data_IF_236081929107
#
_entry.id   IF_236081929107
#
_cell.length_a   1.000
_cell.length_b   1.000
_cell.length_c   1.000
_cell.angle_alpha   90.00
_cell.angle_beta   90.00
_cell.angle_gamma   90.00
#
_symmetry.space_group_name_H-M   'P 1'
#
loop_
_entity.id
_entity.type
_entity.pdbx_description
1 polymer ?
#
# COMPACT_ATOMS: atom_id res chain seq x y z
N UNK A 1 -52.11 11.30 23.10
CA UNK A 1 -50.54 11.72 22.65
C UNK A 1 -50.13 10.44 22.17
N UNK A 2 -50.12 10.53 20.61
CA UNK A 2 -49.64 9.73 19.62
C UNK A 2 -47.65 10.06 20.26
N UNK A 3 -47.40 9.22 20.77
CA UNK A 3 -45.62 9.25 20.72
C UNK A 3 -44.87 8.38 19.01
N UNK A 4 -44.41 9.39 18.51
CA UNK A 4 -43.80 8.74 17.73
C UNK A 4 -43.00 7.92 17.88
N UNK A 5 -42.62 6.80 17.24
CA UNK A 5 -42.00 5.98 17.42
C UNK A 5 -40.81 6.02 17.28
N UNK A 6 -39.55 6.64 17.88
CA UNK A 6 -38.52 7.05 17.45
C UNK A 6 -38.03 5.98 17.28
N UNK A 7 -37.63 5.45 15.93
CA UNK A 7 -37.04 4.06 15.51
C UNK A 7 -35.76 4.16 16.23
N UNK A 8 -35.76 3.34 17.24
CA UNK A 8 -34.60 2.23 17.75
C UNK A 8 -33.92 1.88 17.37
N UNK A 9 -33.93 1.50 15.98
CA UNK A 9 -33.20 0.33 15.02
C UNK A 9 -32.39 0.72 14.22
N UNK A 10 -31.60 2.38 14.49
CA UNK A 10 -29.96 2.18 14.15
C UNK A 10 -29.35 2.16 14.82
N UNK A 11 -28.42 0.53 15.01
CA UNK A 11 -27.99 0.44 15.85
C UNK A 11 -26.59 0.50 15.78
N UNK A 12 -26.21 1.64 14.41
CA UNK A 12 -25.28 2.37 13.85
C UNK A 12 -25.00 3.64 13.56
N UNK A 13 -26.14 4.21 14.68
CA UNK A 13 -25.23 5.89 14.75
C UNK A 13 -24.77 5.79 16.41
N UNK A 14 -24.94 4.69 16.89
CA UNK A 14 -23.57 4.76 18.29
C UNK A 14 -22.38 5.02 18.05
N UNK A 15 -21.62 5.95 18.48
CA UNK A 15 -20.48 6.77 19.03
C UNK A 15 -19.89 6.11 19.55
N UNK A 16 -19.74 4.92 19.92
CA UNK A 16 -18.81 3.83 20.93
C UNK A 16 -18.87 2.63 20.11
N UNK A 17 -20.00 2.15 19.49
CA UNK A 17 -20.08 0.46 18.42
C UNK A 17 -19.25 1.51 17.08
N UNK A 18 -19.01 2.35 16.86
CA UNK A 18 -18.48 2.71 15.50
C UNK A 18 -16.85 3.46 15.96
N UNK A 19 -16.36 1.61 15.46
CA UNK A 19 -14.74 1.83 15.70
C UNK A 19 -14.59 3.08 14.73
N UNK A 20 -14.64 4.39 15.44
CA UNK A 20 -13.45 5.17 13.85
C UNK A 20 -12.58 4.90 13.87
N UNK A 21 -11.66 4.47 14.58
CA UNK A 21 -9.85 4.02 13.87
C UNK A 21 -10.34 3.38 13.13
N UNK A 22 -11.08 2.19 12.97
CA UNK A 22 -10.98 1.02 11.86
C UNK A 22 -11.62 1.98 10.41
N UNK A 23 -12.43 2.50 10.69
CA UNK A 23 -13.18 3.67 9.36
C UNK A 23 -12.03 4.79 9.13
N UNK A 24 -11.48 5.23 10.00
CA UNK A 24 -10.34 6.15 9.76
C UNK A 24 -8.91 6.12 8.97
N UNK A 25 -8.25 4.96 9.26
CA UNK A 25 -7.34 4.26 8.44
C UNK A 25 -7.19 2.80 8.30
N UNK A 26 -8.53 2.32 7.54
CA UNK A 26 -7.94 0.97 6.64
C UNK A 26 -6.61 0.33 6.20
N UNK A 27 -5.72 1.14 6.42
CA UNK A 27 -4.21 0.47 5.96
C UNK A 27 -4.17 1.07 4.73
N UNK A 28 -4.36 2.52 4.24
CA UNK A 28 -4.04 3.40 3.17
C UNK A 28 -3.09 3.07 2.20
N UNK A 29 -2.23 2.55 2.52
CA UNK A 29 -1.01 1.73 1.85
C UNK A 29 0.23 3.21 1.85
N UNK A 30 0.15 4.08 2.73
CA UNK A 30 0.73 5.20 3.04
C UNK A 30 2.35 4.34 3.94
N UNK A 31 2.50 3.19 4.59
CA UNK A 31 3.76 2.67 4.49
C UNK A 31 5.01 2.54 4.14
N UNK A 32 5.93 2.99 4.37
CA UNK A 32 7.34 2.68 4.12
C UNK A 32 7.54 1.75 3.35
N UNK A 33 7.22 1.01 3.83
CA UNK A 33 7.31 -0.77 2.85
C UNK A 33 6.40 -0.67 1.56
N UNK A 34 5.47 0.24 1.47
CA UNK A 34 4.54 0.40 0.71
C UNK A 34 5.00 0.79 -0.65
N UNK A 35 5.65 1.96 -0.36
CA UNK A 35 6.20 2.91 -1.25
C UNK A 35 7.60 2.71 -2.05
N UNK A 36 8.20 2.02 -0.91
CA UNK A 36 10.17 1.84 -1.31
C UNK A 36 10.03 0.88 -2.45
N UNK A 37 9.86 0.06 -2.58
CA UNK A 37 9.63 -0.98 -3.21
C UNK A 37 9.55 -0.40 -5.06
N UNK A 38 8.23 -0.43 -4.93
CA UNK A 38 7.55 0.40 -6.03
C UNK A 38 8.53 1.93 -6.71
N UNK A 39 8.96 2.67 -5.59
CA UNK A 39 9.90 3.60 -6.46
C UNK A 39 11.02 3.31 -7.02
N UNK A 40 11.58 2.05 -6.35
CA UNK A 40 12.88 1.59 -6.69
C UNK A 40 12.66 0.88 -8.47
N UNK A 41 11.51 -0.27 -7.82
CA UNK A 41 11.13 -0.57 -9.42
C UNK A 41 10.65 0.46 -10.66
N UNK A 42 10.21 1.78 -10.00
CA UNK A 42 10.03 2.67 -11.10
C UNK A 42 11.15 3.13 -12.00
N UNK A 43 11.66 3.37 -10.90
CA UNK A 43 13.30 3.84 -11.78
C UNK A 43 14.02 3.07 -12.51
N UNK A 44 14.19 1.72 -11.81
CA UNK A 44 14.26 0.56 -12.89
C UNK A 44 14.10 0.38 -14.23
N UNK A 45 12.03 0.33 -14.16
CA UNK A 45 11.71 0.54 -15.30
C UNK A 45 11.76 1.95 -16.32
N UNK A 46 11.89 3.00 -15.69
CA UNK A 46 12.19 4.18 -16.55
C UNK A 46 13.98 4.49 -16.86
N UNK A 47 14.86 3.64 -16.11
CA UNK A 47 15.97 3.69 -17.21
C UNK A 47 16.07 2.27 -18.28
N UNK A 48 15.16 0.73 -18.02
CA UNK A 48 14.98 -0.04 -18.97
C UNK A 48 14.37 0.61 -20.05
N UNK A 49 13.36 1.54 -19.82
CA UNK A 49 12.66 2.34 -21.25
C UNK A 49 13.54 2.67 -21.50
N UNK A 50 14.57 4.05 -21.10
CA UNK A 50 15.51 4.38 -21.91
C UNK A 50 16.67 3.84 -22.81
N UNK A 51 17.18 2.78 -21.68
CA UNK A 51 17.89 1.72 -22.52
C UNK A 51 17.38 0.99 -23.79
N UNK A 52 16.32 0.43 -23.76
CA UNK A 52 15.51 -0.15 -24.77
C UNK A 52 15.58 0.66 -26.10
N UNK A 53 15.11 2.38 -25.87
CA UNK A 53 14.65 3.08 -26.97
C UNK A 53 16.22 3.04 -27.69
N UNK A 54 17.66 3.12 -26.97
CA UNK A 54 18.40 3.54 -27.52
C UNK A 54 19.64 2.31 -27.59
N UNK A 55 18.67 0.75 -28.15
CA UNK A 55 19.44 0.07 -27.97
C UNK A 55 20.43 -0.79 -27.58
N UNK A 56 20.62 -0.03 -26.13
CA UNK A 56 21.52 -0.39 -25.31
C UNK A 56 21.30 -1.83 -24.45
N UNK A 57 21.94 -3.06 -25.16
CA UNK A 57 21.33 -4.46 -24.07
C UNK A 57 21.64 -4.18 -22.58
N UNK A 58 23.31 -3.53 -22.20
CA UNK A 58 23.75 -3.67 -20.77
C UNK A 58 22.95 -2.48 -19.88
N UNK A 59 22.45 -1.35 -20.51
CA UNK A 59 21.76 -0.63 -19.55
C UNK A 59 20.28 -1.19 -19.40
N UNK A 60 19.67 -2.01 -20.65
CA UNK A 60 18.43 -3.02 -20.18
C UNK A 60 18.61 -3.56 -19.40
N UNK A 61 19.67 -4.28 -19.02
CA UNK A 61 20.05 -5.58 -18.28
C UNK A 61 20.07 -5.43 -17.16
N UNK A 62 21.37 -3.96 -16.59
CA UNK A 62 21.31 -2.96 -15.31
C UNK A 62 19.67 -2.99 -15.02
N UNK A 63 18.44 -2.03 -15.79
CA UNK A 63 17.56 -1.83 -15.59
C UNK A 63 16.76 -2.93 -14.73
N UNK A 64 16.60 -4.58 -15.09
CA UNK A 64 16.17 -5.46 -15.21
C UNK A 64 16.76 -6.13 -13.75
N UNK A 65 17.71 -5.67 -13.40
CA UNK A 65 18.43 -6.66 -11.82
C UNK A 65 17.96 -4.88 -10.91
N UNK A 66 17.81 -3.83 -11.28
CA UNK A 66 17.05 -2.65 -10.38
C UNK A 66 15.69 -2.94 -9.80
N UNK A 67 14.96 -3.57 -10.88
CA UNK A 67 13.64 -4.21 -10.82
C UNK A 67 13.21 -4.87 -10.44
N UNK A 68 14.21 -6.15 -9.58
CA UNK A 68 14.67 -7.14 -8.90
C UNK A 68 14.71 -6.50 -7.93
N UNK A 69 15.89 -5.65 -7.28
CA UNK A 69 16.22 -5.30 -6.22
C UNK A 69 14.92 -4.35 -5.40
N UNK A 70 14.23 -4.06 -6.01
CA UNK A 70 12.74 -2.95 -5.47
C UNK A 70 12.23 -4.77 -4.93
N UNK A 71 11.80 -5.54 -5.89
CA UNK A 71 10.94 -6.41 -4.59
C UNK A 71 12.10 -7.22 -3.47
N UNK A 72 13.32 -7.35 -3.85
CA UNK A 72 14.23 -8.31 -2.46
C UNK A 72 13.66 -6.95 -1.47
N UNK A 73 13.94 -5.57 -1.96
CA UNK A 73 13.92 -4.69 -0.67
C UNK A 73 12.16 -4.26 -0.17
N UNK A 74 11.10 -4.46 -1.28
CA UNK A 74 9.83 -4.21 -0.66
C UNK A 74 9.74 -5.86 0.39
N UNK A 75 10.47 -6.84 0.04
CA UNK A 75 10.18 -7.83 1.03
C UNK A 75 10.85 -8.08 2.11
N UNK A 76 12.04 -7.55 2.23
CA UNK A 76 12.83 -7.23 3.11
C UNK A 76 12.05 -6.14 4.08
N UNK A 77 11.54 -5.17 3.42
CA UNK A 77 10.98 -4.19 4.71
C UNK A 77 9.64 -4.60 5.20
N UNK A 78 9.06 -5.40 4.52
CA UNK A 78 7.48 -6.32 5.07
C UNK A 78 7.82 -7.01 6.06
N UNK A 79 9.25 -7.67 6.33
CA UNK A 79 9.86 -8.75 7.09
C UNK A 79 10.08 -7.98 8.32
N UNK A 80 10.75 -7.13 8.45
CA UNK A 80 11.16 -5.59 9.12
C UNK A 80 9.81 -5.08 9.76
N UNK A 81 8.41 -5.16 9.45
CA UNK A 81 7.52 -4.70 10.22
C UNK A 81 7.63 -3.25 10.09
N UNK A 82 8.22 -3.04 8.52
CA UNK A 82 7.99 -1.75 8.06
C UNK A 82 6.45 -1.80 6.97
N UNK A 83 5.91 -2.59 6.65
CA UNK A 83 4.79 -3.36 6.03
C UNK A 83 3.09 -2.95 7.28
N UNK A 84 2.68 -3.01 6.08
CA UNK A 84 1.09 -2.96 7.51
C UNK A 84 0.99 -4.48 7.81
N UNK A 85 0.40 -3.58 9.41
CA UNK A 85 0.21 -4.94 9.90
C UNK A 85 -0.70 -5.82 9.71
N UNK A 86 -1.00 -6.86 9.84
CA UNK A 86 -2.34 -8.01 9.54
C UNK A 86 -3.36 -7.89 10.12
N UNK A 87 -4.45 -7.39 9.62
CA UNK A 87 -6.07 -7.43 10.72
C UNK A 87 -5.96 -8.01 11.62
N UNK A 88 -5.75 -8.61 12.64
CA UNK A 88 -5.78 -9.77 13.53
C UNK A 88 -7.47 -9.74 13.10
N UNK A 89 -7.70 -10.98 12.50
CA UNK A 89 -9.31 -11.55 12.59
C UNK A 89 -9.92 -11.62 13.86
#
# INVERSE_FOLDING_TARGET
>A
MSQSLARNEATDLDKSTIDYATIADPGHGNSVAGWTGVVIMLIGVTIGCVGFTIHNPTITYVAIGVVALGIIVGLILRAVGLGNKPKSK
#
